data_IF_527875615075
#
_entry.id   IF_527875615075
#
_cell.length_a   1.000
_cell.length_b   1.000
_cell.length_c   1.000
_cell.angle_alpha   90.00
_cell.angle_beta   90.00
_cell.angle_gamma   90.00
#
_symmetry.space_group_name_H-M   'P 1'
#
loop_
_entity.id
_entity.type
_entity.pdbx_description
1 polymer ?
#
# COMPACT_ATOMS: atom_id res chain seq x y z
N UNK A 1 -20.82 -2.64 2.65
CA UNK A 1 -19.69 -2.69 4.15
C UNK A 1 -18.92 -3.57 3.21
N UNK A 2 -17.42 -3.32 4.37
CA UNK A 2 -16.15 -3.38 4.01
C UNK A 2 -15.45 -4.93 4.83
N UNK A 3 -15.61 -6.32 4.19
CA UNK A 3 -15.27 -7.31 5.07
C UNK A 3 -13.78 -8.18 4.87
N UNK A 4 -13.18 -7.81 5.92
CA UNK A 4 -11.67 -8.97 5.82
C UNK A 4 -11.66 -10.23 5.86
N UNK A 5 -11.52 -11.25 5.48
CA UNK A 5 -11.25 -12.52 5.47
C UNK A 5 -9.49 -12.95 6.05
N UNK A 6 -9.36 -14.05 6.78
CA UNK A 6 -8.16 -14.87 6.90
C UNK A 6 -8.67 -16.51 6.99
N UNK A 7 -8.36 -17.14 5.95
CA UNK A 7 -8.52 -18.39 5.87
C UNK A 7 -7.72 -19.42 6.85
N UNK A 8 -6.78 -18.80 7.41
CA UNK A 8 -6.08 -19.90 8.52
C UNK A 8 -6.31 -19.52 9.89
N UNK A 9 -6.42 -18.28 10.55
CA UNK A 9 -6.54 -17.47 11.53
C UNK A 9 -7.70 -17.37 12.16
N UNK A 10 -8.25 -17.32 13.56
CA UNK A 10 -9.21 -16.81 14.57
C UNK A 10 -9.16 -15.67 14.74
N UNK A 11 -7.66 -15.27 15.12
CA UNK A 11 -7.66 -13.79 15.33
C UNK A 11 -8.03 -12.47 14.34
N UNK A 12 -9.07 -11.54 14.61
CA UNK A 12 -9.49 -10.59 14.31
C UNK A 12 -9.03 -10.26 13.07
N UNK A 13 -8.88 -9.54 11.82
CA UNK A 13 -8.03 -8.50 11.68
C UNK A 13 -9.21 -7.26 11.81
N UNK A 14 -8.74 -6.55 11.77
CA UNK A 14 -9.46 -5.04 12.02
C UNK A 14 -9.32 -3.95 10.91
N UNK A 15 -10.19 -3.73 10.02
CA UNK A 15 -9.84 -2.58 9.11
C UNK A 15 -10.54 -1.70 9.46
N UNK A 16 -10.23 -0.17 9.18
CA UNK A 16 -10.45 1.38 9.28
C UNK A 16 -10.33 1.86 8.27
N UNK A 17 -11.05 2.91 8.41
CA UNK A 17 -10.55 4.20 7.16
C UNK A 17 -9.18 5.22 8.18
N UNK A 18 -8.58 5.55 7.37
CA UNK A 18 -7.76 7.01 8.33
C UNK A 18 -7.92 8.22 7.36
N UNK A 19 -8.03 9.16 8.02
CA UNK A 19 -8.67 10.93 8.00
C UNK A 19 -7.37 11.45 8.54
N UNK A 20 -6.83 12.14 8.21
CA UNK A 20 -5.33 13.25 8.75
C UNK A 20 -4.61 12.29 9.74
N UNK A 21 -4.67 10.93 9.16
CA UNK A 21 -3.69 9.81 10.44
C UNK A 21 -4.57 9.35 11.07
N UNK A 22 -5.93 9.64 11.45
CA UNK A 22 -6.85 9.57 12.24
C UNK A 22 -7.37 7.95 12.00
N UNK A 23 -7.64 6.92 12.78
CA UNK A 23 -8.27 5.77 12.25
C UNK A 23 -9.60 5.81 12.81
N UNK A 24 -10.62 5.28 12.20
CA UNK A 24 -12.15 5.62 11.98
C UNK A 24 -12.58 4.35 11.47
N UNK A 25 -13.74 3.39 12.06
CA UNK A 25 -14.40 2.34 11.79
C UNK A 25 -15.59 2.68 10.80
N UNK A 26 -16.41 4.24 11.30
CA UNK A 26 -17.30 4.50 10.63
C UNK A 26 -16.92 6.23 10.09
N UNK A 27 -17.19 6.11 8.71
CA UNK A 27 -17.15 7.50 7.95
C UNK A 27 -17.98 8.27 7.07
N UNK A 28 -18.84 9.20 7.58
CA UNK A 28 -19.83 10.18 6.64
C UNK A 28 -18.72 10.64 5.42
N UNK A 29 -18.95 10.53 4.07
CA UNK A 29 -17.84 11.34 3.47
C UNK A 29 -18.64 12.25 2.72
N UNK A 30 -18.18 13.36 3.13
CA UNK A 30 -18.95 14.76 2.59
C UNK A 30 -18.23 14.94 0.92
N UNK A 31 -17.03 14.68 0.66
CA UNK A 31 -16.08 14.79 -0.49
C UNK A 31 -15.59 13.60 -0.84
N UNK A 32 -16.38 12.57 -1.88
CA UNK A 32 -16.05 11.67 -2.96
C UNK A 32 -15.17 11.44 -3.50
N UNK A 33 -14.41 12.50 -4.29
CA UNK A 33 -13.56 12.96 -5.20
C UNK A 33 -12.10 12.59 -4.54
N UNK A 34 -11.92 12.89 -3.28
CA UNK A 34 -10.51 12.56 -2.50
C UNK A 34 -10.72 10.40 -2.03
N UNK A 35 -9.46 10.14 -2.64
CA UNK A 35 -8.85 8.69 -1.86
C UNK A 35 -9.38 8.70 -0.46
N UNK A 36 -9.69 7.73 0.01
CA UNK A 36 -10.11 7.29 1.28
C UNK A 36 -8.86 6.07 1.56
N UNK A 37 -8.05 6.18 2.54
CA UNK A 37 -6.85 5.57 2.82
C UNK A 37 -7.87 4.63 3.73
N UNK A 38 -7.60 3.17 3.63
CA UNK A 38 -7.87 2.06 4.15
C UNK A 38 -6.66 1.34 4.97
N UNK A 39 -6.93 1.22 6.17
CA UNK A 39 -5.93 0.59 7.86
C UNK A 39 -6.14 -0.95 7.87
N UNK A 40 -5.27 -1.83 7.95
CA UNK A 40 -5.42 -3.00 8.39
C UNK A 40 -4.35 -2.75 9.60
N UNK A 41 -5.05 -3.61 10.70
CA UNK A 41 -4.07 -4.13 11.72
C UNK A 41 -4.52 -5.73 11.71
N UNK A 42 -3.49 -6.60 11.94
CA UNK A 42 -3.55 -7.70 11.70
C UNK A 42 -2.35 -8.50 12.57
N UNK A 43 -2.82 -9.88 13.28
CA UNK A 43 -1.60 -10.78 13.34
C UNK A 43 -1.17 -11.67 12.56
N UNK A 44 -1.95 -11.80 11.40
CA UNK A 44 -2.01 -12.65 10.26
C UNK A 44 -0.94 -11.86 9.69
N UNK A 45 0.03 -13.22 8.98
CA UNK A 45 1.12 -13.44 8.14
C UNK A 45 0.18 -14.39 6.98
N UNK A 46 0.16 -13.72 5.57
CA UNK A 46 0.30 -14.25 4.77
C UNK A 46 -1.38 -13.78 3.78
N UNK A 47 -1.73 -14.28 3.13
CA UNK A 47 -3.09 -13.56 2.00
C UNK A 47 -4.27 -13.45 3.10
N UNK A 48 -4.68 -12.10 2.72
CA UNK A 48 -5.96 -11.29 2.91
C UNK A 48 -6.43 -10.98 2.19
N UNK A 49 -8.03 -11.26 1.99
CA UNK A 49 -8.86 -10.91 1.27
C UNK A 49 -9.70 -9.71 1.53
N UNK A 50 -9.85 -8.81 1.13
CA UNK A 50 -10.69 -7.40 0.91
C UNK A 50 -12.14 -8.08 0.13
N UNK A 51 -13.40 -8.05 0.85
CA UNK A 51 -14.36 -8.03 -0.13
C UNK A 51 -15.22 -6.85 0.48
N UNK A 52 -15.96 -6.25 -0.82
CA UNK A 52 -16.67 -5.02 -0.97
C UNK A 52 -18.28 -5.67 -0.97
N UNK A 53 -19.38 -5.39 -0.30
CA UNK A 53 -20.71 -5.33 -0.16
C UNK A 53 -21.43 -3.93 0.04
N UNK A 54 -22.68 -4.44 -0.13
CA UNK A 54 -24.01 -3.21 0.14
C UNK A 54 -23.42 -2.52 -1.00
N UNK A 55 -22.89 -2.52 -1.83
CA UNK A 55 -22.60 -1.33 -3.27
C UNK A 55 -24.02 -1.33 -3.71
N UNK A 56 -24.81 -1.93 -2.93
CA UNK A 56 -26.75 -1.45 -3.84
C UNK A 56 -27.25 -0.57 -3.18
N UNK A 57 -26.73 -0.13 -2.22
CA UNK A 57 -26.91 1.43 -1.71
C UNK A 57 -26.16 2.66 -2.20
N UNK A 58 -25.32 2.34 -3.11
CA UNK A 58 -24.50 3.45 -3.80
C UNK A 58 -25.43 3.50 -5.45
N UNK A 59 -24.79 4.90 -6.03
CA UNK A 59 -25.35 5.33 -7.37
C UNK A 59 -25.02 4.30 -8.08
N UNK A 60 -25.56 3.45 -8.73
CA UNK A 60 -25.09 2.34 -9.93
C UNK A 60 -23.81 2.95 -11.10
N UNK A 61 -24.30 4.13 -11.39
CA UNK A 61 -23.48 5.31 -11.96
C UNK A 61 -22.02 5.48 -11.43
N UNK A 62 -21.88 5.57 -10.43
CA UNK A 62 -20.49 5.21 -9.85
C UNK A 62 -20.02 4.22 -9.72
N UNK A 63 -19.07 3.95 -10.44
CA UNK A 63 -17.98 2.70 -10.16
C UNK A 63 -17.52 3.45 -8.72
N UNK A 64 -16.38 2.36 -8.47
CA UNK A 64 -15.59 1.65 -7.40
C UNK A 64 -14.15 1.10 -7.45
N UNK A 65 -12.87 1.87 -7.05
CA UNK A 65 -12.23 1.41 -7.58
C UNK A 65 -11.36 0.88 -6.25
N UNK A 66 -10.82 -0.28 -5.82
CA UNK A 66 -9.78 -0.61 -5.23
C UNK A 66 -8.24 -0.33 -5.39
N UNK A 67 -7.33 0.47 -4.90
CA UNK A 67 -5.81 1.06 -5.47
C UNK A 67 -5.46 0.26 -4.28
N UNK A 68 -4.04 -0.46 -4.25
CA UNK A 68 -3.16 -0.83 -4.29
C UNK A 68 -1.89 -0.56 -4.56
N UNK A 69 -1.30 0.99 -4.02
CA UNK A 69 -0.23 1.28 -3.92
C UNK A 69 1.20 0.37 -4.00
N UNK A 70 0.76 -0.56 -3.47
CA UNK A 70 1.91 -1.49 -3.25
C UNK A 70 2.17 -2.35 -4.75
N UNK A 71 1.41 -2.59 -5.20
CA UNK A 71 1.09 -3.42 -6.52
C UNK A 71 1.00 -2.96 -8.01
N UNK A 72 0.84 -1.33 -7.49
CA UNK A 72 0.17 -0.76 -8.52
C UNK A 72 -1.48 -1.11 -9.17
N UNK A 73 -1.74 -2.21 -8.46
CA UNK A 73 -3.10 -2.82 -9.06
C UNK A 73 -4.25 -1.46 -9.01
N UNK A 74 -5.35 -1.61 -10.14
CA UNK A 74 -6.19 -0.95 -9.98
C UNK A 74 -7.41 -1.25 -10.01
N UNK A 75 -8.34 -1.97 -9.47
CA UNK A 75 -9.72 -2.97 -9.39
C UNK A 75 -10.53 -2.19 -9.10
N UNK A 76 -11.37 -2.67 -10.04
CA UNK A 76 -13.24 -2.02 -10.52
C UNK A 76 -14.05 -2.93 -9.38
N UNK A 77 -14.02 -2.70 -8.08
CA UNK A 77 -14.61 -3.51 -7.07
C UNK A 77 -16.11 -3.41 -7.50
N UNK A 78 -16.84 -3.17 -8.30
CA UNK A 78 -17.95 -3.54 -8.83
C UNK A 78 -18.45 -5.06 -9.60
N UNK A 79 -17.01 -4.80 -10.70
CA UNK A 79 -16.53 -5.95 -11.51
C UNK A 79 -16.05 -7.04 -10.82
N UNK A 80 -15.30 -6.83 -10.00
CA UNK A 80 -14.88 -8.16 -9.42
C UNK A 80 -14.77 -7.36 -7.51
N UNK A 81 -15.44 -8.02 -6.64
CA UNK A 81 -15.98 -7.63 -5.83
C UNK A 81 -14.69 -7.90 -4.17
N UNK A 82 -13.89 -8.68 -4.77
CA UNK A 82 -13.14 -9.17 -3.68
C UNK A 82 -11.25 -8.85 -4.13
N UNK A 83 -10.40 -8.82 -3.45
CA UNK A 83 -9.22 -7.81 -3.67
C UNK A 83 -8.28 -9.29 -2.55
N UNK A 84 -7.38 -10.09 -3.22
CA UNK A 84 -6.16 -10.74 -2.30
C UNK A 84 -4.76 -10.15 -2.34
N UNK A 85 -4.52 -9.79 -1.62
CA UNK A 85 -3.39 -9.62 -1.25
C UNK A 85 -2.56 -10.21 0.12
N UNK A 86 -0.96 -10.28 -0.52
CA UNK A 86 -0.13 -10.95 0.39
C UNK A 86 -0.10 -9.79 1.89
N UNK A 87 0.27 -10.37 3.09
CA UNK A 87 0.03 -9.53 3.94
C UNK A 87 1.58 -10.06 4.97
N UNK A 88 2.03 -9.12 5.69
CA UNK A 88 2.40 -9.33 6.87
C UNK A 88 2.27 -8.78 7.99
N UNK A 89 2.61 -9.24 9.32
CA UNK A 89 1.69 -9.10 10.70
C UNK A 89 1.80 -7.37 10.74
N UNK A 90 0.84 -7.17 11.89
CA UNK A 90 1.07 -5.34 12.16
C UNK A 90 -0.40 -4.85 11.37
N UNK A 91 0.78 -3.67 11.44
CA UNK A 91 -0.51 -2.92 10.30
C UNK A 91 0.25 -2.55 8.84
N UNK A 92 -1.13 -2.51 8.38
CA UNK A 92 -0.97 -2.00 6.56
C UNK A 92 -1.73 -0.86 6.71
N UNK A 93 -1.06 0.43 6.30
CA UNK A 93 -0.95 2.03 6.27
C UNK A 93 -0.69 2.56 5.05
N UNK A 94 -1.36 2.84 4.13
CA UNK A 94 -0.48 3.73 2.69
C UNK A 94 -0.94 3.41 1.45
N UNK A 95 -0.95 2.13 1.34
CA UNK A 95 -1.12 0.80 0.53
C UNK A 95 -2.72 0.98 -0.08
N UNK A 96 -3.29 0.63 0.49
CA UNK A 96 -4.91 0.44 0.19
C UNK A 96 -5.41 1.53 0.02
N UNK A 97 -5.95 2.14 -0.98
CA UNK A 97 -7.20 3.42 -1.36
C UNK A 97 -8.77 3.00 -1.77
N UNK A 98 -9.68 3.22 -1.31
CA UNK A 98 -10.66 3.75 -2.41
C UNK A 98 -10.78 4.59 -2.59
N UNK A 99 -11.14 4.50 -4.14
CA UNK A 99 -11.70 5.77 -5.12
C UNK A 99 -13.01 5.27 -5.12
N UNK A 100 -13.68 6.56 -5.66
CA UNK A 100 -14.95 6.17 -5.93
C UNK A 100 -15.76 7.36 -7.24
N UNK A 101 -16.01 7.25 -7.77
CA UNK A 101 -16.89 7.92 -8.84
C UNK A 101 -15.31 7.71 -10.41
N UNK A 102 -15.54 8.58 -11.18
CA UNK A 102 -14.52 8.66 -12.38
C UNK A 102 -13.13 8.36 -12.12
N UNK A 103 -12.10 7.69 -12.44
CA UNK A 103 -10.95 7.59 -12.54
C UNK A 103 -10.56 8.74 -13.93
N UNK A 104 -9.72 10.09 -13.20
CA UNK A 104 -8.77 10.49 -14.17
C UNK A 104 -7.42 9.58 -14.41
N UNK A 105 -6.83 9.85 -15.89
CA UNK A 105 -5.64 9.43 -15.89
C UNK A 105 -4.63 9.60 -15.29
N UNK A 106 -4.56 10.33 -13.95
CA UNK A 106 -3.49 11.01 -13.35
C UNK A 106 -3.63 10.23 -11.69
N UNK A 107 -5.00 9.69 -11.81
CA UNK A 107 -5.46 8.90 -10.48
C UNK A 107 -4.84 7.51 -10.69
N UNK A 108 -4.76 6.89 -12.26
CA UNK A 108 -3.90 5.76 -12.50
C UNK A 108 -2.88 5.44 -11.56
N UNK A 109 -2.14 4.78 -10.69
CA UNK A 109 -0.71 4.79 -10.20
C UNK A 109 -0.05 4.63 -11.44
N UNK A 110 0.57 5.82 -11.42
CA UNK A 110 1.49 6.04 -12.37
C UNK A 110 2.81 5.00 -12.66
N UNK A 111 3.05 3.88 -13.05
CA UNK A 111 4.05 2.64 -12.69
C UNK A 111 5.38 3.15 -11.85
N UNK A 112 5.14 4.04 -11.51
CA UNK A 112 6.54 4.91 -10.84
C UNK A 112 6.86 3.96 -9.06
N UNK A 113 8.48 3.89 -9.28
CA UNK A 113 8.60 3.26 -8.03
C UNK A 113 8.07 4.26 -6.30
N UNK A 114 7.83 2.96 -6.42
CA UNK A 114 7.21 3.23 -4.83
C UNK A 114 7.90 2.60 -3.28
N UNK A 115 8.02 3.66 -2.35
CA UNK A 115 8.72 3.34 -1.00
C UNK A 115 7.89 3.73 -0.02
N UNK A 116 7.48 2.36 0.86
CA UNK A 116 6.44 2.21 1.61
C UNK A 116 7.32 1.99 3.42
N UNK A 117 6.76 2.23 4.45
CA UNK A 117 7.52 1.65 5.58
C UNK A 117 5.95 0.98 6.27
N UNK A 118 6.31 0.11 6.58
CA UNK A 118 5.02 -0.47 7.27
C UNK A 118 5.94 -1.36 8.36
N UNK A 119 5.86 -1.39 9.61
CA UNK A 119 6.05 -1.99 10.63
C UNK A 119 7.43 -2.06 11.07
N UNK A 120 8.31 -1.35 10.43
CA UNK A 120 9.49 -0.54 10.70
C UNK A 120 10.45 -1.22 9.33
N UNK A 121 9.78 -2.11 8.68
CA UNK A 121 10.50 -2.42 7.94
C UNK A 121 10.03 -1.39 6.01
N UNK A 122 11.26 -1.21 5.28
CA UNK A 122 11.26 -0.39 4.24
C UNK A 122 10.74 -1.46 3.09
N UNK A 123 9.50 -1.39 2.37
CA UNK A 123 9.16 -2.12 0.96
C UNK A 123 9.20 -1.23 -0.01
N UNK A 124 9.32 -1.55 -1.28
CA UNK A 124 9.97 -0.69 -2.16
C UNK A 124 8.87 -1.68 -3.50
N UNK A 125 8.44 -1.38 -3.96
CA UNK A 125 7.52 -1.88 -5.30
C UNK A 125 8.03 -0.63 -6.64
N UNK A 126 8.00 -1.66 -7.96
CA UNK A 126 7.72 -0.84 -9.18
C UNK A 126 6.98 -1.82 -10.26
N UNK A 127 6.95 -1.01 -11.37
CA UNK A 127 6.66 -1.58 -12.18
C UNK A 127 7.14 -3.10 -12.94
N UNK A 128 6.36 -3.73 -13.20
CA UNK A 128 6.94 -5.26 -13.58
C UNK A 128 7.46 -5.31 -14.85
N UNK A 129 7.49 -4.44 -15.75
CA UNK A 129 7.96 -4.22 -16.71
C UNK A 129 10.01 -3.52 -15.98
N UNK A 130 10.34 -2.63 -15.49
CA UNK A 130 10.89 -1.69 -14.84
C UNK A 130 11.33 -1.91 -13.50
N UNK A 131 11.67 -3.25 -13.56
CA UNK A 131 12.01 -4.16 -11.77
C UNK A 131 13.42 -3.47 -11.38
N UNK A 132 13.02 -3.85 -9.74
CA UNK A 132 14.13 -2.98 -8.83
C UNK A 132 15.50 -3.09 -9.29
N UNK A 133 16.69 -3.16 -9.26
CA UNK A 133 17.96 -2.87 -9.82
C UNK A 133 18.70 -3.30 -8.87
N UNK A 134 18.40 -2.32 -8.02
CA UNK A 134 19.07 -1.87 -6.48
C UNK A 134 17.93 -0.49 -5.65
N UNK A 135 18.50 -1.39 -4.00
CA UNK A 135 18.19 -0.24 -3.13
C UNK A 135 19.32 -0.05 -2.05
N UNK A 136 19.40 1.36 -2.21
CA UNK A 136 20.45 1.79 -0.98
C UNK A 136 19.39 2.44 0.23
N UNK A 137 19.91 2.55 1.77
CA UNK A 137 19.12 3.39 2.53
C UNK A 137 20.61 3.95 3.22
N UNK A 138 20.09 5.46 3.49
CA UNK A 138 21.35 6.26 3.99
C UNK A 138 20.94 7.29 5.25
N UNK A 139 21.38 7.20 6.55
CA UNK A 139 20.63 8.61 7.48
C UNK A 139 21.35 9.34 6.96
N UNK A 140 20.50 10.64 7.31
CA UNK A 140 20.95 11.88 6.86
C UNK A 140 22.08 12.59 7.24
N UNK A 141 23.18 12.12 7.75
CA UNK A 141 23.98 12.61 7.97
C UNK A 141 25.14 11.09 6.89
N UNK A 142 24.51 11.09 5.77
CA UNK A 142 25.33 10.43 4.63
C UNK A 142 25.44 8.79 5.13
N UNK A 143 25.33 8.44 6.13
CA UNK A 143 26.09 6.95 6.52
C UNK A 143 25.50 6.02 5.79
N UNK A 144 25.69 5.80 4.85
CA UNK A 144 25.20 4.34 4.27
C UNK A 144 24.69 3.18 5.10
N UNK A 145 23.24 2.70 5.31
CA UNK A 145 23.16 1.70 6.58
C UNK A 145 22.82 0.36 5.99
N UNK A 146 22.15 0.96 4.41
CA UNK A 146 21.52 -0.60 4.05
C UNK A 146 22.09 -0.45 2.33
N UNK A 147 22.79 -1.58 1.86
CA UNK A 147 22.82 -1.52 0.08
C UNK A 147 22.67 -3.03 0.00
N UNK A 148 21.85 -3.26 -1.34
CA UNK A 148 21.02 -4.16 -2.00
C UNK A 148 21.42 -4.26 -3.74
N UNK A 149 21.75 -4.99 -4.20
CA UNK A 149 21.95 -4.79 -5.22
C UNK A 149 21.17 -6.19 -6.36
N UNK A 150 21.26 -5.93 -7.49
CA UNK A 150 20.83 -7.36 -8.25
C UNK A 150 19.44 -7.94 -8.16
N UNK A 151 18.51 -7.32 -7.81
CA UNK A 151 17.11 -7.53 -7.40
C UNK A 151 16.51 -8.42 -8.30
N UNK A 152 16.18 -7.36 -9.43
CA UNK A 152 15.44 -8.27 -10.66
C UNK A 152 13.85 -8.58 -9.83
N UNK A 153 13.22 -7.80 -9.02
CA UNK A 153 11.65 -7.79 -8.91
C UNK A 153 10.98 -7.18 -8.66
N UNK A 154 9.78 -6.81 -8.74
CA UNK A 154 8.87 -5.96 -9.05
C UNK A 154 8.71 -5.42 -7.89
N UNK A 155 9.12 -6.08 -6.73
CA UNK A 155 8.49 -5.58 -5.40
C UNK A 155 9.73 -6.59 -4.49
N UNK A 156 9.80 -5.53 -3.23
CA UNK A 156 11.00 -6.03 -2.50
C UNK A 156 10.52 -5.42 -1.00
N UNK A 157 10.79 -6.50 0.19
CA UNK A 157 10.63 -5.72 1.42
C UNK A 157 12.46 -6.20 2.13
N UNK A 158 12.42 -5.37 2.07
CA UNK A 158 13.61 -4.80 3.13
C UNK A 158 14.08 -5.53 4.56
N UNK A 159 14.41 -6.65 4.83
CA UNK A 159 14.64 -7.24 5.71
C UNK A 159 16.32 -6.54 6.62
N UNK A 160 15.60 -5.47 7.18
CA UNK A 160 16.61 -4.69 7.79
C UNK A 160 16.08 -3.97 9.17
N UNK A 161 16.78 -4.14 10.71
CA UNK A 161 16.37 -3.10 11.29
C UNK A 161 16.93 -2.00 11.32
N UNK A 162 15.97 -1.06 11.72
CA UNK A 162 16.51 0.05 11.12
C UNK A 162 15.96 0.89 12.39
N UNK A 163 16.34 1.32 13.34
CA UNK A 163 15.99 2.01 14.30
C UNK A 163 15.26 3.15 13.99
N UNK A 164 14.45 3.47 15.20
CA UNK A 164 13.62 5.19 14.89
C UNK A 164 14.09 6.56 13.85
N UNK A 165 14.36 6.21 13.07
CA UNK A 165 15.47 7.61 12.66
C UNK A 165 14.30 8.22 10.84
N UNK A 166 15.12 9.06 10.47
CA UNK A 166 14.31 9.82 9.32
C UNK A 166 15.90 9.15 8.31
N UNK A 167 15.69 8.39 7.05
CA UNK A 167 16.38 7.68 6.49
C UNK A 167 15.99 8.19 5.04
N UNK A 168 17.18 8.43 3.96
CA UNK A 168 16.89 9.07 2.56
C UNK A 168 16.50 6.95 1.92
N UNK A 169 15.95 6.61 0.94
CA UNK A 169 16.14 5.87 0.44
C UNK A 169 16.14 6.15 -1.06
N UNK A 170 16.80 5.26 -1.27
CA UNK A 170 17.23 5.56 -2.86
C UNK A 170 16.84 4.35 -3.93
N UNK A 171 16.36 4.15 -4.70
CA UNK A 171 15.52 2.94 -5.22
C UNK A 171 16.20 3.39 -6.58
N UNK A 172 16.61 2.21 -7.47
CA UNK A 172 17.05 2.63 -8.94
C UNK A 172 16.28 0.89 -9.87
N UNK A 173 15.65 1.47 -10.69
CA UNK A 173 15.18 0.40 -11.66
C UNK A 173 16.40 0.37 -13.19
N UNK A 174 15.77 -0.17 -14.00
CA UNK A 174 16.33 -0.10 -14.95
C UNK A 174 16.68 0.82 -15.92
N UNK A 175 15.53 1.93 -16.10
CA UNK A 175 14.76 3.03 -16.59
C UNK A 175 15.07 4.25 -15.70
N UNK A 176 14.69 4.21 -14.04
CA UNK A 176 14.55 5.25 -13.27
C UNK A 176 15.05 4.74 -11.98
N UNK A 177 15.65 5.96 -11.42
CA UNK A 177 15.89 6.39 -10.09
C UNK A 177 14.70 7.22 -9.03
N UNK A 178 14.37 6.79 -7.99
CA UNK A 178 13.96 7.42 -6.83
C UNK A 178 14.98 7.77 -5.95
N UNK A 179 14.74 9.14 -5.09
CA UNK A 179 14.93 8.98 -3.57
C UNK A 179 13.97 9.27 -2.86
N UNK A 180 13.61 9.04 -1.85
CA UNK A 180 12.37 9.53 -0.53
C UNK A 180 12.90 9.84 0.56
N UNK A 181 12.66 10.72 1.30
CA UNK A 181 12.95 10.65 2.67
C UNK A 181 12.18 9.82 3.51
N UNK A 182 11.90 8.82 4.51
CA UNK A 182 11.05 8.34 4.96
C UNK A 182 11.03 7.78 6.23
N UNK A 183 10.15 8.22 7.17
CA UNK A 183 10.27 7.96 8.70
C UNK A 183 10.23 6.76 9.00
N UNK A 184 11.25 5.90 9.64
CA UNK A 184 11.28 4.65 10.26
C UNK A 184 10.48 4.46 11.86
N UNK A 185 9.39 4.14 11.95
CA UNK A 185 8.56 3.97 13.74
C UNK A 185 8.84 2.74 14.35
#
# INVERSE_FOLDING_TARGET
MWTLFSEENTEPAVLYTLLDGKAASIRTLGDLSKPIELGIRTDVKGELTLRLSGMETFDTAQDIYLQDTFTGTLQNMRENPEYTFDNQTGFVEGRLFLRIGEIEENDIPDSDIRIAVSNGRVVVSSSVDDPIESVKIHALNGRLIYNKQAIRQSTVSLDVFIPEQVTLVTVTTRNRQKNEKVIIR
#
